data_IF_226469519379
#
_entry.id   IF_226469519379
#
_cell.length_a   1.000
_cell.length_b   1.000
_cell.length_c   1.000
_cell.angle_alpha   90.00
_cell.angle_beta   90.00
_cell.angle_gamma   90.00
#
_symmetry.space_group_name_H-M   'P 1'
#
loop_
_entity.id
_entity.type
_entity.pdbx_description
1 polymer ?
#
# COMPACT_ATOMS: atom_id res chain seq x y z
N UNK A 1 -22.83 -6.71 -1.78
CA UNK A 1 -21.70 -6.21 -2.26
C UNK A 1 -20.55 -7.40 -3.15
N UNK A 2 -20.15 -6.68 -3.72
CA UNK A 2 -18.97 -7.47 -4.65
C UNK A 2 -18.29 -7.97 -3.12
N UNK A 3 -18.14 -9.30 -3.90
CA UNK A 3 -17.29 -10.78 -3.54
C UNK A 3 -15.62 -10.48 -3.09
N UNK A 4 -15.18 -10.38 -2.22
CA UNK A 4 -13.71 -10.77 -1.82
C UNK A 4 -12.69 -10.88 -3.26
N UNK A 5 -13.20 -11.83 -3.68
CA UNK A 5 -12.59 -12.33 -5.20
C UNK A 5 -12.48 -10.74 -6.25
N UNK A 6 -13.69 -10.39 -5.98
CA UNK A 6 -14.01 -9.13 -7.20
C UNK A 6 -13.32 -7.93 -6.80
N UNK A 7 -12.59 -7.73 -5.33
CA UNK A 7 -11.77 -6.96 -5.05
C UNK A 7 -10.04 -7.30 -5.63
N UNK A 8 -9.74 -8.44 -5.64
CA UNK A 8 -8.33 -8.84 -5.89
C UNK A 8 -8.65 -8.59 -7.57
N UNK A 9 -9.05 -9.37 -8.13
CA UNK A 9 -9.57 -8.92 -9.97
C UNK A 9 -9.22 -7.99 -10.24
N UNK A 10 -10.02 -6.61 -9.56
CA UNK A 10 -9.74 -5.19 -9.56
C UNK A 10 -8.24 -4.73 -9.35
N UNK A 11 -7.85 -5.42 -8.13
CA UNK A 11 -6.07 -4.78 -8.18
C UNK A 11 -4.99 -5.26 -8.88
N UNK A 12 -5.46 -6.62 -8.96
CA UNK A 12 -4.80 -7.08 -9.97
C UNK A 12 -4.78 -6.71 -11.40
N UNK A 13 -5.70 -6.49 -11.98
CA UNK A 13 -6.50 -5.20 -13.49
C UNK A 13 -5.27 -4.54 -13.27
N UNK A 14 -5.33 -3.52 -12.63
CA UNK A 14 -4.92 -2.31 -12.78
C UNK A 14 -3.64 -1.94 -12.57
N UNK A 15 -2.80 -2.42 -11.58
CA UNK A 15 -1.71 -3.00 -11.42
C UNK A 15 -1.41 -3.89 -13.02
N UNK A 16 -1.51 -4.34 -13.32
CA UNK A 16 -1.14 -4.86 -14.53
C UNK A 16 -1.49 -4.20 -15.92
N UNK A 17 -1.86 -2.94 -15.91
CA UNK A 17 -1.88 -2.19 -17.18
C UNK A 17 -0.91 -0.95 -16.88
N UNK A 18 -0.05 -0.60 -16.25
CA UNK A 18 0.95 0.15 -16.31
C UNK A 18 2.42 -0.52 -15.28
N UNK A 19 2.86 -1.48 -16.54
CA UNK A 19 4.30 -2.33 -16.18
C UNK A 19 5.77 -1.43 -15.69
N UNK A 20 5.32 -0.44 -16.84
CA UNK A 20 6.43 1.37 -17.05
C UNK A 20 7.03 1.75 -16.02
N UNK A 21 5.55 2.13 -15.18
CA UNK A 21 6.06 3.09 -13.72
C UNK A 21 5.92 2.56 -11.94
N UNK A 22 6.49 3.18 -11.45
CA UNK A 22 6.61 2.38 -9.74
C UNK A 22 4.97 3.39 -9.52
N UNK A 23 4.56 2.08 -8.99
CA UNK A 23 2.94 2.50 -8.33
C UNK A 23 2.56 2.29 -6.86
N UNK A 24 2.24 2.94 -6.32
CA UNK A 24 2.04 2.94 -4.82
C UNK A 24 0.29 2.58 -4.54
N UNK A 25 0.00 2.09 -3.51
CA UNK A 25 -1.54 1.83 -3.31
C UNK A 25 -1.62 3.06 -2.06
N UNK A 26 -2.74 3.57 -2.20
CA UNK A 26 -2.73 4.69 -0.90
C UNK A 26 -4.34 4.27 -0.53
N UNK A 27 -4.59 4.12 1.02
CA UNK A 27 -5.58 3.56 1.84
C UNK A 27 -6.24 5.56 2.14
N UNK A 28 -7.25 5.60 1.76
CA UNK A 28 -8.20 6.51 1.82
C UNK A 28 -8.91 6.87 3.35
N UNK A 29 -9.06 8.34 4.05
CA UNK A 29 -9.49 8.04 5.52
C UNK A 29 -11.21 7.44 5.19
N UNK A 30 -11.97 7.49 4.08
CA UNK A 30 -12.94 6.59 4.04
C UNK A 30 -13.58 5.41 3.68
N UNK A 31 -12.25 4.53 3.96
CA UNK A 31 -12.33 2.77 3.78
C UNK A 31 -12.21 2.89 1.96
N UNK A 32 -11.66 3.57 1.52
CA UNK A 32 -11.52 3.54 -0.45
C UNK A 32 -10.06 3.66 -0.19
N UNK A 33 -9.67 3.38 -1.26
CA UNK A 33 -8.21 2.81 -1.71
C UNK A 33 -7.89 3.46 -3.53
N UNK A 34 -7.10 4.05 -3.63
CA UNK A 34 -6.27 4.12 -5.17
C UNK A 34 -4.68 3.52 -5.30
N UNK A 35 -4.46 3.39 -6.55
CA UNK A 35 -3.58 3.67 -7.22
C UNK A 35 -2.85 4.10 -8.28
N UNK A 36 -1.71 4.98 -7.46
CA UNK A 36 -1.08 5.72 -8.16
C UNK A 36 0.14 6.34 -7.92
N UNK A 37 1.02 7.06 -8.17
CA UNK A 37 2.51 7.11 -8.33
C UNK A 37 3.15 7.78 -7.29
N UNK A 38 3.91 7.92 -6.80
CA UNK A 38 4.60 7.87 -5.74
C UNK A 38 4.35 10.06 -5.46
N UNK A 39 3.36 10.24 -4.27
CA UNK A 39 3.84 11.75 -4.72
C UNK A 39 5.51 12.35 -5.25
N UNK A 40 5.55 13.10 -6.13
CA UNK A 40 6.67 13.88 -6.37
C UNK A 40 7.48 14.85 -5.47
N UNK A 41 6.33 15.23 -4.57
CA UNK A 41 6.87 16.19 -2.88
C UNK A 41 6.97 15.07 -1.84
N UNK A 42 7.81 14.90 -1.66
CA UNK A 42 8.15 14.14 -0.25
C UNK A 42 7.49 15.49 1.42
N UNK A 43 6.16 14.76 1.39
CA UNK A 43 5.66 15.45 2.85
C UNK A 43 7.00 14.98 3.28
N UNK A 44 7.88 15.50 3.93
CA UNK A 44 8.62 14.95 4.94
C UNK A 44 8.73 14.30 6.27
N UNK A 45 7.77 13.86 6.57
CA UNK A 45 6.46 13.25 7.82
C UNK A 45 6.42 12.25 7.16
N UNK A 46 5.85 11.69 6.47
CA UNK A 46 5.55 10.17 6.35
C UNK A 46 6.26 9.29 5.59
N UNK A 47 6.76 8.34 5.88
CA UNK A 47 7.50 7.27 4.93
C UNK A 47 6.34 6.88 4.17
N UNK A 48 6.63 6.49 2.63
CA UNK A 48 5.92 6.28 1.46
C UNK A 48 5.90 4.67 1.70
N UNK A 49 4.46 4.28 1.35
CA UNK A 49 4.56 2.80 0.97
C UNK A 49 5.31 1.82 0.12
N UNK A 50 5.83 0.46 0.39
CA UNK A 50 6.79 0.16 0.11
C UNK A 50 6.79 -0.06 -1.71
N UNK A 51 7.79 0.70 -2.12
CA UNK A 51 7.65 1.10 -4.06
C UNK A 51 8.39 -0.14 -4.40
N UNK A 52 7.10 -0.40 -5.84
CA UNK A 52 8.11 -1.56 -6.23
C UNK A 52 7.35 -3.02 -6.67
N UNK A 53 6.32 -3.22 -5.71
CA UNK A 53 5.22 -4.41 -5.46
C UNK A 53 4.68 -4.64 -6.99
N UNK A 54 4.88 -3.99 -7.81
CA UNK A 54 4.78 -4.70 -9.23
C UNK A 54 5.81 -5.31 -10.01
N UNK A 55 7.09 -5.04 -9.27
CA UNK A 55 8.20 -5.89 -9.78
C UNK A 55 8.48 -7.46 -9.35
N UNK A 56 7.90 -7.02 -8.37
CA UNK A 56 7.92 -8.88 -7.71
C UNK A 56 7.20 -9.63 -7.96
N UNK A 57 6.12 -9.08 -8.74
CA UNK A 57 4.63 -10.09 -9.00
C UNK A 57 4.80 -11.47 -10.19
N UNK A 58 6.03 -10.76 -11.12
CA UNK A 58 5.78 -12.39 -12.07
C UNK A 58 6.82 -13.06 -11.10
N UNK A 59 7.81 -12.35 -10.55
CA UNK A 59 8.65 -13.39 -10.05
C UNK A 59 8.50 -14.38 -9.20
N UNK A 60 7.35 -14.32 -8.33
CA UNK A 60 6.82 -15.10 -7.32
C UNK A 60 5.62 -15.48 -7.61
N UNK A 61 4.91 -16.52 -6.57
CA UNK A 61 4.18 -17.16 -6.54
C UNK A 61 2.84 -15.84 -5.95
N UNK A 62 1.86 -15.89 -6.49
CA UNK A 62 0.43 -14.73 -6.28
C UNK A 62 0.48 -14.91 -5.13
N UNK A 63 0.37 -16.01 -4.36
CA UNK A 63 -0.07 -16.29 -2.69
C UNK A 63 0.84 -15.30 -2.19
N UNK A 64 2.42 -16.04 -2.44
CA UNK A 64 3.15 -15.06 -1.87
C UNK A 64 3.82 -13.64 -2.41
N UNK A 65 3.48 -13.03 -3.53
CA UNK A 65 3.35 -11.78 -3.34
C UNK A 65 2.14 -11.29 -2.89
N UNK A 66 0.80 -11.71 -2.92
CA UNK A 66 0.06 -10.84 -2.01
C UNK A 66 0.26 -11.11 -0.27
N UNK A 67 0.98 -12.30 0.01
CA UNK A 67 1.47 -12.17 1.60
C UNK A 67 2.42 -11.07 2.01
N UNK A 68 3.59 -10.84 0.69
CA UNK A 68 4.54 -10.07 0.85
C UNK A 68 3.66 -8.13 0.39
N UNK A 69 2.74 -8.85 -0.31
CA UNK A 69 1.96 -7.02 -0.07
C UNK A 69 1.61 -6.88 1.16
N UNK A 70 0.76 -7.69 1.88
CA UNK A 70 0.17 -7.39 2.99
C UNK A 70 0.73 -7.40 3.74
N UNK A 71 2.15 -7.93 4.33
CA UNK A 71 2.82 -7.92 5.41
C UNK A 71 3.63 -6.47 5.30
N UNK A 72 4.32 -5.91 4.07
CA UNK A 72 4.41 -4.11 4.35
C UNK A 72 3.52 -3.27 4.39
N UNK A 73 2.15 -3.84 4.10
CA UNK A 73 0.98 -2.89 4.03
C UNK A 73 0.80 -2.52 5.46
N UNK A 74 0.68 -3.81 6.70
CA UNK A 74 0.55 -3.90 7.56
C UNK A 74 1.56 -2.89 8.44
N UNK A 75 3.03 -3.04 7.91
CA UNK A 75 4.42 -2.69 8.92
C UNK A 75 3.93 -0.94 8.37
N UNK A 76 3.55 -0.33 7.44
CA UNK A 76 3.54 0.92 7.25
C UNK A 76 2.17 1.14 7.56
N UNK A 77 1.33 0.89 8.14
CA UNK A 77 -0.21 1.23 9.02
C UNK A 77 0.58 1.69 10.29
N UNK A 78 0.98 0.59 10.61
CA UNK A 78 1.56 0.81 12.02
C UNK A 78 2.48 1.81 12.09
N UNK A 79 3.68 1.81 11.31
CA UNK A 79 4.51 3.11 11.25
C UNK A 79 3.41 4.59 10.99
N UNK A 80 2.83 4.58 9.97
CA UNK A 80 1.94 6.09 10.52
C UNK A 80 0.95 5.86 11.42
N UNK A 81 0.41 5.13 12.17
CA UNK A 81 -0.31 5.18 13.68
C UNK A 81 0.46 5.41 14.61
N UNK A 82 1.36 4.95 14.89
CA UNK A 82 2.89 5.44 15.66
C UNK A 82 3.47 6.83 15.85
N UNK A 83 3.66 7.30 14.61
CA UNK A 83 4.11 8.34 13.81
C UNK A 83 3.49 9.59 14.23
N UNK A 84 1.83 9.47 13.97
CA UNK A 84 0.70 10.25 14.22
C UNK A 84 0.67 10.25 15.98
N UNK A 85 0.69 9.03 16.44
CA UNK A 85 0.29 9.18 18.03
C UNK A 85 1.94 9.71 18.78
N UNK A 86 2.95 9.47 18.19
CA UNK A 86 4.19 10.64 18.63
C UNK A 86 3.91 11.80 18.60
N UNK A 87 3.25 12.27 17.47
CA UNK A 87 2.52 13.90 17.14
C UNK A 87 2.11 14.55 17.92
N UNK A 88 1.24 13.41 18.32
CA UNK A 88 -0.09 14.10 19.30
C UNK A 88 -0.13 13.63 20.59
N UNK A 89 1.57 13.34 21.14
CA UNK A 89 1.57 13.24 22.24
C UNK A 89 1.24 11.85 23.11
N UNK A 90 0.99 10.64 22.66
CA UNK A 90 0.17 9.65 22.57
C UNK A 90 1.92 9.13 23.85
N UNK A 91 1.56 8.72 24.91
CA UNK A 91 2.79 7.93 25.18
C UNK A 91 2.18 6.92 25.70
N UNK A 92 2.80 5.34 26.58
CA UNK A 92 3.06 4.05 26.32
C UNK A 92 1.95 3.97 27.43
N UNK A 93 0.76 4.51 28.39
CA UNK A 93 -0.02 4.33 29.13
C UNK A 93 -1.62 5.20 28.99
#
# INVERSE_FOLDING_TARGET
MPGDNDYLDMVFTQVSLEEVENLCRYELPNESWEVNLPAEKVSHVLLEPTLGINFARDGIQEKEWLSMVAAHSDTWLLYVAFYLGARFGFNKN
#
